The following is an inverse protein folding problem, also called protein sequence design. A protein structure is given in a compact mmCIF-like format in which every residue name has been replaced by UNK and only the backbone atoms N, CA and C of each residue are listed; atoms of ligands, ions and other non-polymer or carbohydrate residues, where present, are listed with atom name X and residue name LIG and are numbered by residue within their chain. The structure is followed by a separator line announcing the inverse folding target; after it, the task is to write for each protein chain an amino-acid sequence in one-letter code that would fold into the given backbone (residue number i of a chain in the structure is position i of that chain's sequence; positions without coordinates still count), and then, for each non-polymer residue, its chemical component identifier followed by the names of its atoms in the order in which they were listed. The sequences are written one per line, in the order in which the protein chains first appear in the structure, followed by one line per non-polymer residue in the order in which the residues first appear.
data_IF_525180905390
#
_entry.id   IF_525180905390
#
_cell.length_a   1.000
_cell.length_b   1.000
_cell.length_c   1.000
_cell.angle_alpha   90.00
_cell.angle_beta   90.00
_cell.angle_gamma   90.00
#
_symmetry.space_group_name_H-M   'P 1'
#
loop_
_entity.id
_entity.type
_entity.pdbx_description
1 polymer ?
#
# COMPACT_ATOMS: atom_id res chain seq x y z
N UNK A 1 -3.48 -17.46 -43.92
CA UNK A 1 -2.88 -16.69 -43.07
C UNK A 1 -3.08 -16.51 -41.84
N UNK A 2 -3.03 -17.05 -40.72
CA UNK A 2 -4.06 -16.74 -39.37
C UNK A 2 -3.43 -15.22 -38.83
N UNK A 3 -4.53 -14.62 -38.38
CA UNK A 3 -4.66 -13.15 -37.62
C UNK A 3 -3.50 -13.02 -36.79
N UNK A 4 -2.40 -12.64 -36.80
CA UNK A 4 -1.82 -12.02 -35.58
C UNK A 4 -1.78 -10.91 -33.86
N UNK A 5 -3.51 -10.90 -34.28
CA UNK A 5 -4.05 -9.95 -33.69
C UNK A 5 -5.06 -10.34 -32.69
N UNK A 6 -5.04 -10.87 -31.66
CA UNK A 6 -5.98 -11.32 -30.69
C UNK A 6 -4.96 -10.63 -29.12
N UNK A 7 -6.26 -10.62 -28.37
CA UNK A 7 -6.32 -10.30 -26.87
C UNK A 7 -5.19 -10.89 -26.05
N UNK A 8 -4.20 -10.80 -25.58
CA UNK A 8 -2.80 -11.17 -24.97
C UNK A 8 -3.52 -12.40 -24.12
N UNK A 9 -4.31 -11.76 -23.32
CA UNK A 9 -4.98 -12.78 -22.30
C UNK A 9 -6.55 -13.46 -22.69
N UNK A 10 -6.34 -13.60 -24.09
CA UNK A 10 -7.27 -15.15 -24.27
C UNK A 10 -6.70 -16.46 -24.67
N UNK A 11 -4.70 -16.00 -24.65
CA UNK A 11 -4.19 -16.69 -24.92
C UNK A 11 -3.84 -17.88 -23.96
N UNK A 12 -4.09 -19.38 -24.24
CA UNK A 12 -4.06 -19.93 -22.71
C UNK A 12 -2.34 -20.44 -22.86
N UNK A 13 -1.58 -20.07 -23.89
CA UNK A 13 0.11 -20.09 -23.66
C UNK A 13 -0.13 -18.94 -22.56
N UNK A 14 -0.20 -17.62 -22.62
CA UNK A 14 -0.02 -16.67 -21.73
C UNK A 14 -0.65 -16.76 -20.72
N UNK A 15 -2.04 -17.61 -20.21
CA UNK A 15 -2.23 -17.49 -19.30
C UNK A 15 -1.78 -18.37 -18.31
N UNK A 16 -1.19 -19.70 -18.75
CA UNK A 16 -0.46 -20.56 -18.26
C UNK A 16 1.31 -20.18 -17.85
N UNK A 17 1.48 -19.22 -18.54
CA UNK A 17 2.85 -18.49 -17.89
C UNK A 17 2.13 -17.25 -16.74
N UNK A 18 1.43 -16.20 -17.04
CA UNK A 18 0.53 -15.92 -15.52
C UNK A 18 0.47 -16.76 -14.69
N UNK A 19 0.36 -17.75 -14.67
CA UNK A 19 -0.06 -18.69 -13.44
C UNK A 19 1.31 -19.11 -12.71
N UNK A 20 1.81 -19.55 -13.72
CA UNK A 20 3.17 -19.83 -13.15
C UNK A 20 4.44 -18.84 -12.73
N UNK A 21 4.05 -17.60 -13.08
CA UNK A 21 4.30 -16.44 -12.73
C UNK A 21 4.05 -16.49 -10.74
N UNK A 22 2.91 -15.93 -11.08
CA UNK A 22 1.94 -16.04 -9.57
C UNK A 22 2.40 -16.59 -8.58
N UNK A 23 2.20 -18.34 -9.17
CA UNK A 23 3.19 -19.25 -8.28
C UNK A 23 4.06 -19.29 -7.59
N UNK A 24 5.20 -18.34 -8.21
CA UNK A 24 6.45 -18.23 -7.89
C UNK A 24 6.81 -17.08 -6.98
N UNK A 25 5.77 -15.96 -7.35
CA UNK A 25 5.87 -14.98 -6.38
C UNK A 25 5.08 -15.36 -5.16
N UNK A 26 4.21 -15.84 -4.74
CA UNK A 26 3.61 -16.27 -3.47
C UNK A 26 4.68 -17.41 -3.08
N UNK A 27 5.09 -18.32 -3.53
CA UNK A 27 6.27 -19.12 -2.53
C UNK A 27 7.79 -18.35 -2.18
N UNK A 28 7.92 -16.73 -2.87
CA UNK A 28 8.86 -16.31 -2.64
C UNK A 28 10.07 -16.72 -3.34
N UNK A 29 9.60 -17.74 -4.44
CA UNK A 29 10.88 -18.30 -5.15
C UNK A 29 10.81 -17.47 -6.32
N UNK A 30 10.56 -16.47 -6.64
CA UNK A 30 11.22 -15.18 -7.54
C UNK A 30 11.99 -14.07 -7.17
N UNK A 31 13.28 -13.38 -8.03
CA UNK A 31 14.04 -12.55 -7.65
C UNK A 31 13.86 -11.78 -6.17
N UNK A 32 14.54 -11.36 -5.46
CA UNK A 32 14.54 -10.64 -4.31
C UNK A 32 14.01 -8.95 -5.05
N UNK A 33 12.63 -8.69 -4.14
CA UNK A 33 12.39 -7.17 -5.02
C UNK A 33 13.62 -6.42 -5.12
N UNK A 34 13.65 -5.45 -5.98
CA UNK A 34 14.58 -4.52 -6.38
C UNK A 34 13.93 -3.02 -6.28
N UNK A 35 12.95 -3.35 -4.92
CA UNK A 35 11.71 -2.48 -4.71
C UNK A 35 12.48 -1.25 -3.42
N UNK A 36 12.26 -0.10 -3.48
CA UNK A 36 12.76 1.29 -3.19
C UNK A 36 13.04 0.41 -1.77
N UNK A 37 14.43 0.90 -0.76
CA UNK A 37 14.65 0.38 0.94
C UNK A 37 13.86 1.36 1.92
N UNK A 38 13.33 0.65 2.81
CA UNK A 38 12.09 0.82 3.98
C UNK A 38 13.04 2.57 4.06
N UNK A 39 11.86 3.23 4.91
CA UNK A 39 12.36 4.69 5.47
C UNK A 39 12.83 3.80 6.76
N UNK A 40 13.61 4.49 7.43
CA UNK A 40 14.39 4.46 8.62
C UNK A 40 13.44 5.40 9.74
N UNK A 41 14.07 5.08 11.02
CA UNK A 41 12.98 5.89 12.27
C UNK A 41 13.41 7.26 11.87
N UNK A 42 14.71 7.77 12.00
CA UNK A 42 15.66 9.32 11.56
C UNK A 42 14.89 9.80 10.86
N UNK A 43 14.96 9.28 9.20
CA UNK A 43 14.70 9.49 8.32
C UNK A 43 12.66 10.40 8.49
N UNK A 44 12.15 9.61 8.77
CA UNK A 44 10.55 9.39 9.28
C UNK A 44 10.66 11.09 9.83
N UNK A 45 11.46 11.07 10.77
CA UNK A 45 11.55 12.11 11.91
C UNK A 45 12.11 13.25 11.48
N UNK A 46 12.74 13.36 10.41
CA UNK A 46 13.66 14.22 9.39
C UNK A 46 12.15 15.09 8.60
N UNK A 47 11.65 13.88 8.03
CA UNK A 47 11.19 14.41 7.01
C UNK A 47 9.55 15.13 7.60
N UNK A 48 9.18 14.90 8.78
CA UNK A 48 7.81 15.74 9.30
C UNK A 48 8.89 16.69 10.20
N UNK A 49 9.57 16.93 10.30
CA UNK A 49 10.42 17.70 10.72
C UNK A 49 10.40 19.01 9.84
N UNK A 50 11.02 18.51 8.38
CA UNK A 50 10.94 19.34 7.18
C UNK A 50 9.48 20.02 6.87
N UNK A 51 8.28 19.22 6.77
CA UNK A 51 7.16 19.56 6.65
C UNK A 51 6.72 20.68 7.52
N UNK A 52 6.97 20.21 9.12
CA UNK A 52 6.69 21.31 9.70
C UNK A 52 7.30 23.31 9.38
N UNK A 53 8.63 23.17 8.70
CA UNK A 53 9.42 23.89 8.76
C UNK A 53 8.94 24.52 7.00
N UNK A 54 8.22 24.17 6.38
CA UNK A 54 7.99 24.61 4.46
C UNK A 54 7.27 25.78 5.02
N UNK A 55 6.86 26.87 5.78
CA UNK A 55 5.95 27.34 5.78
C UNK A 55 4.67 27.81 5.36
N UNK A 56 3.94 26.67 5.09
CA UNK A 56 3.11 26.76 4.26
C UNK A 56 1.77 26.34 5.38
N UNK A 57 1.22 27.14 6.74
CA UNK A 57 0.47 26.63 7.57
C UNK A 57 -0.73 25.84 7.45
N UNK A 58 -1.12 25.73 5.73
CA UNK A 58 -2.23 24.87 5.99
C UNK A 58 -2.25 23.57 5.56
N UNK A 59 -1.31 23.26 4.54
CA UNK A 59 -1.06 21.83 4.00
C UNK A 59 -0.03 20.96 4.75
N UNK A 60 1.00 21.78 6.07
CA UNK A 60 1.36 20.98 6.79
C UNK A 60 0.49 20.17 7.53
N UNK A 61 -0.42 20.33 8.33
CA UNK A 61 -1.17 19.14 8.90
C UNK A 61 -1.87 18.31 8.44
N UNK A 62 -2.00 18.60 7.09
CA UNK A 62 -2.47 17.46 6.49
C UNK A 62 -1.66 16.31 5.70
N UNK A 63 -0.37 17.12 5.22
CA UNK A 63 1.07 16.08 5.20
C UNK A 63 1.60 15.41 6.54
N UNK A 64 1.27 15.98 7.10
CA UNK A 64 2.17 15.32 8.17
C UNK A 64 1.18 14.76 9.02
N UNK A 65 0.00 14.54 8.61
CA UNK A 65 -1.46 13.42 8.99
C UNK A 65 -1.10 12.37 8.45
N UNK A 66 -0.58 12.54 6.97
CA UNK A 66 -0.28 11.40 6.04
C UNK A 66 0.20 10.69 6.22
N UNK A 67 2.05 11.67 6.27
CA UNK A 67 3.00 10.52 6.85
C UNK A 67 3.04 9.64 8.46
N UNK A 68 2.12 10.31 9.17
CA UNK A 68 2.14 9.88 10.59
C UNK A 68 1.63 8.98 10.49
N UNK A 69 0.11 8.74 9.91
CA UNK A 69 -0.74 7.38 9.28
C UNK A 69 0.30 6.51 8.25
N UNK A 70 1.06 6.93 7.59
CA UNK A 70 1.41 5.70 6.72
C UNK A 70 2.37 5.24 7.49
N UNK A 71 3.52 5.19 8.52
CA UNK A 71 4.44 5.42 9.55
C UNK A 71 3.73 4.34 10.72
N UNK A 72 2.65 4.71 11.00
CA UNK A 72 1.53 3.90 12.62
C UNK A 72 1.14 2.41 11.39
N UNK A 73 0.42 2.85 10.53
CA UNK A 73 -0.37 1.39 9.37
C UNK A 73 0.53 0.66 9.06
N UNK A 74 1.97 1.06 8.58
CA UNK A 74 2.48 0.29 7.58
C UNK A 74 1.92 0.25 6.14
N UNK A 75 1.01 1.67 6.40
CA UNK A 75 0.74 1.71 4.75
C UNK A 75 1.37 2.38 3.48
N UNK A 76 0.66 1.93 2.35
CA UNK A 76 1.15 2.82 1.28
C UNK A 76 0.69 4.27 1.37
N UNK A 77 1.63 5.16 0.83
CA UNK A 77 1.11 6.49 0.86
C UNK A 77 0.13 7.07 -0.11
N UNK A 78 -0.49 6.38 -1.27
CA UNK A 78 -1.39 5.68 -2.01
C UNK A 78 -2.86 5.57 -1.14
N UNK A 79 -3.12 4.75 -0.48
CA UNK A 79 -3.95 3.96 0.74
C UNK A 79 -4.43 5.27 1.48
N UNK A 80 -3.10 5.81 2.09
CA UNK A 80 -3.55 6.87 2.86
C UNK A 80 -4.36 8.01 2.33
N UNK A 81 -3.58 8.62 1.21
CA UNK A 81 -4.19 9.77 0.54
C UNK A 81 -5.91 9.59 0.15
N UNK A 82 -6.39 8.18 0.60
CA UNK A 82 -8.02 7.63 -0.16
C UNK A 82 -8.43 7.66 1.45
N UNK A 83 -8.01 7.94 2.55
CA UNK A 83 -8.74 7.65 3.51
C UNK A 83 -9.51 8.68 3.97
N UNK A 84 -11.02 8.21 4.16
CA UNK A 84 -11.92 9.51 4.75
C UNK A 84 -12.29 9.31 6.23
N UNK A 85 -13.35 10.49 6.71
CA UNK A 85 -13.80 9.87 7.48
C UNK A 85 -14.52 9.13 8.24
N UNK A 86 -14.83 8.57 7.39
CA UNK A 86 -16.05 7.29 7.21
C UNK A 86 -15.84 6.39 6.93
N UNK A 87 -14.42 6.03 6.94
CA UNK A 87 -13.35 5.02 7.22
C UNK A 87 -13.05 4.96 9.01
N UNK A 88 -13.09 5.77 9.95
CA UNK A 88 -12.50 5.52 10.79
C UNK A 88 -13.83 5.45 11.97
N UNK A 89 -14.26 4.61 12.94
CA UNK A 89 -15.16 4.89 13.72
C UNK A 89 -14.81 4.13 15.22
N UNK A 90 -15.46 4.82 16.17
CA UNK A 90 -15.17 4.34 17.45
C UNK A 90 -14.58 2.83 18.01
N UNK A 91 -13.80 2.40 18.38
CA UNK A 91 -13.99 0.85 18.88
C UNK A 91 -14.50 0.44 20.25
N UNK A 92 -15.79 -0.09 19.75
CA UNK A 92 -16.74 -0.17 21.45
C UNK A 92 -16.28 -1.10 22.32
N UNK A 93 -15.57 -1.99 21.65
CA UNK A 93 -14.74 -3.38 22.30
C UNK A 93 -13.37 -3.49 23.00
N UNK A 94 -12.94 -1.80 22.41
CA UNK A 94 -11.69 -1.37 23.27
C UNK A 94 -12.04 0.35 23.32
N UNK A 95 -12.23 0.82 24.42
CA UNK A 95 -12.62 2.41 24.89
C UNK A 95 -11.49 2.83 24.58
N UNK A 96 -11.32 4.13 24.00
CA UNK A 96 -9.92 4.83 23.83
C UNK A 96 -9.12 4.27 22.45
N UNK A 97 -9.69 3.32 21.64
CA UNK A 97 -8.91 3.32 20.36
C UNK A 97 -10.16 3.45 18.98
N UNK A 98 -9.73 3.69 18.16
CA UNK A 98 -10.16 3.90 16.80
C UNK A 98 -10.12 2.82 15.74
N UNK A 99 -11.03 2.06 15.14
CA UNK A 99 -11.39 1.05 14.03
C UNK A 99 -11.18 2.03 13.08
N UNK A 100 -9.96 1.88 12.05
CA UNK A 100 -9.62 2.47 10.73
C UNK A 100 -9.53 1.00 9.87
N UNK A 101 -10.37 1.13 8.78
CA UNK A 101 -10.97 0.69 7.74
C UNK A 101 -9.77 0.90 6.56
N UNK A 102 -8.67 0.09 5.87
CA UNK A 102 -8.22 0.84 5.30
C UNK A 102 -8.50 -0.10 3.90
N UNK A 103 -8.27 0.47 2.29
CA UNK A 103 -8.26 -0.03 1.23
C UNK A 103 -7.27 -1.68 1.27
N UNK A 104 -8.06 -2.21 0.52
CA UNK A 104 -7.04 -3.76 0.41
C UNK A 104 -5.51 -3.26 0.25
N UNK A 105 -4.57 -3.06 0.31
CA UNK A 105 -3.49 -3.11 -0.21
C UNK A 105 -2.92 -4.34 -1.61
N UNK A 106 -2.30 -3.49 -2.57
CA UNK A 106 -2.20 -4.01 -3.87
C UNK A 106 -1.13 -5.12 -3.86
N UNK A 107 -0.85 -5.92 -2.33
CA UNK A 107 0.50 -6.57 -2.28
C UNK A 107 -0.31 -7.45 -1.09
N UNK A 108 -1.26 -7.22 -0.85
CA UNK A 108 -1.81 -8.81 -0.04
C UNK A 108 -2.95 -9.22 -1.29
N UNK A 109 -2.14 -10.57 -1.61
CA UNK A 109 -2.79 -11.33 -2.99
C UNK A 109 -3.78 -12.45 -2.63
N UNK A 110 -3.99 -12.51 -1.26
CA UNK A 110 -4.83 -13.65 -0.55
C UNK A 110 -5.33 -13.07 1.05
N UNK A 111 -6.33 -13.49 1.41
CA UNK A 111 -7.07 -12.83 2.47
C UNK A 111 -6.55 -13.45 3.86
N UNK A 112 -5.98 -14.49 3.54
CA UNK A 112 -5.01 -15.61 4.80
C UNK A 112 -3.88 -14.73 5.26
N UNK A 113 -3.65 -13.31 4.62
CA UNK A 113 -2.59 -12.21 4.75
C UNK A 113 -3.45 -10.84 5.56
N UNK A 114 -4.53 -10.54 4.92
CA UNK A 114 -5.06 -9.36 5.78
C UNK A 114 -5.02 -9.67 7.31
N UNK A 115 -4.22 -8.53 7.88
CA UNK A 115 -4.37 -8.55 9.49
C UNK A 115 -5.27 -8.69 9.93
#
# INVERSE_FOLDING_TARGET
MGQREGNPTRSEAINQLIKTVKRFEVRREGVLSSARRPIEYDEFRDLLTFVQNDGKQTQHYKINSVFTLQWHLIARVDDMMKLRFENISPNVQNPGTLLCQMRWSKNISDETRCP
#
